data_IF_612330320556
#
_entry.id   IF_612330320556
#
_cell.length_a   1.000
_cell.length_b   1.000
_cell.length_c   1.000
_cell.angle_alpha   90.00
_cell.angle_beta   90.00
_cell.angle_gamma   90.00
#
_symmetry.space_group_name_H-M   'P 1'
#
loop_
_entity.id
_entity.type
_entity.pdbx_description
1 polymer ?
#
# COMPACT_ATOMS: atom_id res chain seq x y z
N UNK A 1 24.71 -9.88 2.84
CA UNK A 1 24.05 -10.90 2.87
C UNK A 1 22.57 -10.80 3.36
N UNK A 2 21.94 -10.59 3.04
CA UNK A 2 20.24 -10.71 3.14
C UNK A 2 19.78 -11.98 2.99
N UNK A 3 19.13 -12.27 4.46
CA UNK A 3 17.76 -13.71 4.28
C UNK A 3 16.24 -13.30 4.44
N UNK A 4 15.47 -13.81 3.59
CA UNK A 4 13.99 -13.25 3.84
C UNK A 4 13.00 -14.60 3.90
N UNK A 5 12.11 -14.43 4.46
CA UNK A 5 11.36 -15.81 4.48
C UNK A 5 9.97 -15.06 4.66
N UNK A 6 9.04 -16.43 4.75
CA UNK A 6 7.49 -14.94 4.74
C UNK A 6 6.33 -16.38 4.07
N UNK A 7 5.04 -16.18 4.63
CA UNK A 7 4.33 -17.28 4.42
C UNK A 7 2.83 -16.15 3.54
N UNK A 8 2.04 -17.00 2.51
CA UNK A 8 0.98 -15.96 2.08
C UNK A 8 0.18 -17.18 1.93
N UNK A 9 -1.01 -16.83 2.16
CA UNK A 9 -2.44 -17.68 2.03
C UNK A 9 -3.56 -16.58 2.16
N UNK A 10 -4.88 -17.51 1.74
CA UNK A 10 -6.12 -16.92 1.07
C UNK A 10 -7.09 -18.32 2.01
N UNK A 11 -7.35 -17.42 3.21
CA UNK A 11 -8.92 -17.83 3.81
C UNK A 11 -10.56 -17.19 3.04
N UNK A 12 -11.35 -18.82 2.74
CA UNK A 12 -12.28 -18.33 2.57
C UNK A 12 -13.36 -18.33 3.83
N UNK A 13 -13.98 -17.45 3.84
CA UNK A 13 -15.23 -17.55 4.90
C UNK A 13 -16.51 -18.47 4.47
N UNK A 14 -16.80 -17.93 3.02
CA UNK A 14 -17.92 -18.40 2.46
C UNK A 14 -17.44 -17.95 0.95
N UNK A 15 -18.66 -18.03 -0.14
CA UNK A 15 -18.63 -17.90 -1.30
C UNK A 15 -18.05 -16.38 -1.19
N UNK A 16 -18.77 -15.78 -0.93
CA UNK A 16 -18.50 -14.23 -0.60
C UNK A 16 -17.75 -13.53 0.35
N UNK A 17 -16.96 -14.01 0.89
CA UNK A 17 -16.02 -13.62 1.77
C UNK A 17 -14.80 -14.37 1.85
N UNK A 18 -13.75 -13.60 1.83
CA UNK A 18 -12.64 -14.16 1.87
C UNK A 18 -11.21 -12.91 2.19
N UNK A 19 -10.82 -13.72 3.16
CA UNK A 19 -9.02 -13.27 3.90
C UNK A 19 -7.77 -13.49 2.80
N UNK A 20 -7.13 -12.50 2.44
CA UNK A 20 -5.95 -12.67 1.61
C UNK A 20 -4.46 -12.13 2.92
N UNK A 21 -3.88 -12.75 2.85
CA UNK A 21 -3.15 -12.60 4.28
C UNK A 21 -1.69 -13.00 3.24
N UNK A 22 -0.48 -12.11 3.54
CA UNK A 22 0.86 -12.07 3.47
C UNK A 22 1.94 -11.64 4.90
N UNK A 23 2.83 -12.02 5.13
CA UNK A 23 3.55 -11.95 6.03
C UNK A 23 5.04 -12.44 5.80
N UNK A 24 5.57 -11.55 6.02
CA UNK A 24 7.08 -11.42 5.59
C UNK A 24 8.08 -10.60 6.45
N UNK A 25 9.53 -11.87 6.72
CA UNK A 25 10.46 -11.26 7.62
C UNK A 25 11.81 -10.97 6.86
N UNK A 26 12.92 -10.20 6.69
CA UNK A 26 13.94 -9.90 6.89
C UNK A 26 15.32 -9.74 7.60
N UNK A 27 16.30 -10.29 7.49
CA UNK A 27 17.67 -10.33 8.02
C UNK A 27 18.17 -9.96 7.54
N UNK A 28 18.76 -8.56 7.49
CA UNK A 28 20.18 -8.01 6.83
C UNK A 28 21.32 -8.00 7.97
N UNK A 29 22.39 -8.28 7.32
CA UNK A 29 23.72 -8.61 7.21
C UNK A 29 24.45 -7.27 6.07
N UNK A 30 24.92 -5.79 6.79
CA UNK A 30 25.64 -5.53 5.47
C UNK A 30 27.08 -5.84 5.48
N UNK A 31 27.91 -5.69 4.32
CA UNK A 31 29.26 -5.29 3.97
C UNK A 31 29.39 -4.22 5.30
N UNK A 32 30.80 -4.34 5.61
CA UNK A 32 31.50 -3.26 6.46
C UNK A 32 32.64 -2.80 5.45
N UNK A 33 31.98 -2.15 4.19
CA UNK A 33 32.64 -1.56 3.53
C UNK A 33 31.85 -0.14 3.02
N UNK A 34 32.43 1.22 4.01
CA UNK A 34 31.64 2.40 3.52
C UNK A 34 32.04 3.06 2.33
N UNK A 35 33.05 2.79 1.44
CA UNK A 35 33.56 3.09 0.40
C UNK A 35 32.41 2.55 -0.84
N UNK A 36 31.77 1.61 -0.62
CA UNK A 36 30.70 1.48 -1.67
C UNK A 36 29.63 2.32 -1.48
N UNK A 37 28.98 2.70 -0.45
CA UNK A 37 28.09 3.54 -0.30
C UNK A 37 28.17 4.92 0.11
N UNK A 38 29.45 5.35 -0.16
CA UNK A 38 29.72 6.94 -0.06
C UNK A 38 29.10 7.74 -0.67
N UNK A 39 27.86 7.66 -1.54
CA UNK A 39 26.97 8.42 -2.22
C UNK A 39 25.95 8.71 -1.71
N UNK A 40 25.23 7.61 -0.60
CA UNK A 40 24.41 7.63 0.40
C UNK A 40 24.03 8.59 1.22
N UNK A 41 25.57 9.33 1.91
CA UNK A 41 25.39 10.67 2.85
C UNK A 41 25.05 9.51 4.36
N UNK A 42 24.89 8.51 4.85
CA UNK A 42 24.83 8.14 5.80
C UNK A 42 23.13 8.38 6.18
N UNK A 43 22.03 8.61 5.86
CA UNK A 43 20.85 8.83 6.20
C UNK A 43 20.41 7.67 7.13
N UNK A 44 19.80 8.11 8.04
CA UNK A 44 19.26 7.45 9.47
C UNK A 44 17.85 6.71 8.85
N UNK A 45 17.55 5.60 9.00
CA UNK A 45 16.50 5.18 9.60
C UNK A 45 15.88 4.08 10.47
N UNK A 46 14.88 4.18 10.76
CA UNK A 46 14.63 3.20 11.95
C UNK A 46 15.00 4.19 13.67
N UNK A 47 14.13 3.48 13.92
CA UNK A 47 14.15 3.88 15.66
C UNK A 47 15.98 3.87 16.57
N UNK A 48 16.64 2.57 15.95
CA UNK A 48 18.06 2.10 16.14
C UNK A 48 19.10 3.05 15.64
N UNK A 49 18.88 4.00 15.08
CA UNK A 49 20.25 4.83 14.28
C UNK A 49 20.74 4.21 13.10
N UNK A 50 19.88 3.52 12.29
CA UNK A 50 20.87 2.53 11.24
C UNK A 50 20.98 3.17 10.03
N UNK A 51 22.32 3.26 9.68
CA UNK A 51 23.03 4.14 8.59
C UNK A 51 22.00 3.28 7.00
N UNK A 52 22.11 4.26 6.11
CA UNK A 52 22.31 3.57 4.77
C UNK A 52 23.46 3.68 4.22
N UNK A 53 24.86 3.40 5.31
CA UNK A 53 26.13 3.41 4.92
C UNK A 53 26.32 1.83 5.26
N UNK A 54 26.99 0.83 4.28
CA UNK A 54 28.11 -0.25 4.52
C UNK A 54 28.67 -0.27 5.81
N UNK A 55 28.55 -0.05 6.89
CA UNK A 55 29.04 0.23 8.42
C UNK A 55 29.16 -1.26 8.74
N UNK A 56 28.36 -2.20 8.09
CA UNK A 56 28.44 -3.82 8.78
C UNK A 56 27.29 -3.67 9.92
N UNK A 57 26.63 -3.04 10.12
CA UNK A 57 25.23 -2.82 10.24
C UNK A 57 24.03 -3.83 10.30
N UNK A 58 23.75 -4.72 11.73
CA UNK A 58 22.55 -5.85 11.60
C UNK A 58 21.48 -5.65 12.01
N UNK A 59 20.63 -5.73 10.92
CA UNK A 59 19.17 -5.06 11.14
C UNK A 59 17.94 -6.32 10.46
N UNK A 60 17.05 -6.34 11.28
CA UNK A 60 15.42 -7.55 11.20
C UNK A 60 14.33 -6.09 10.55
N UNK A 61 13.46 -7.10 9.62
CA UNK A 61 12.50 -6.39 9.25
C UNK A 61 11.41 -6.58 9.12
N UNK A 62 10.35 -6.19 8.68
CA UNK A 62 8.75 -7.26 8.64
C UNK A 62 8.02 -6.51 7.62
N UNK A 63 6.93 -7.19 6.76
CA UNK A 63 6.11 -6.39 6.07
C UNK A 63 4.89 -7.53 6.36
N UNK A 64 3.82 -6.56 6.13
CA UNK A 64 2.63 -7.46 6.49
C UNK A 64 1.41 -6.52 5.32
N UNK A 65 0.22 -7.98 5.49
CA UNK A 65 -0.55 -8.01 3.86
C UNK A 65 -1.63 -8.19 4.78
N UNK A 66 -2.66 -7.45 4.44
CA UNK A 66 -4.21 -8.40 4.51
C UNK A 66 -5.27 -7.08 4.14
N UNK A 67 -5.76 -8.12 2.96
CA UNK A 67 -7.40 -7.57 2.26
C UNK A 67 -8.85 -8.47 2.87
N UNK A 68 -9.48 -8.20 2.99
CA UNK A 68 -10.65 -8.80 3.10
C UNK A 68 -12.06 -8.29 2.23
N UNK A 69 -12.15 -8.97 1.54
CA UNK A 69 -12.69 -8.63 0.43
C UNK A 69 -14.09 -9.85 0.23
N UNK A 70 -15.14 -8.52 0.10
CA UNK A 70 -16.35 -9.04 0.46
C UNK A 70 -17.09 -8.67 -1.02
N UNK A 71 -18.06 -10.11 -1.86
CA UNK A 71 -19.12 -10.05 -2.44
C UNK A 71 -20.22 -10.36 -2.45
N UNK A 72 -21.08 -10.22 -2.78
CA UNK A 72 -22.78 -10.11 -2.45
C UNK A 72 -23.72 -9.66 -4.31
N UNK A 73 -23.72 -10.53 -4.46
CA UNK A 73 -24.41 -10.45 -6.21
C UNK A 73 -23.89 -9.33 -6.82
N UNK A 74 -24.15 -7.84 -6.87
CA UNK A 74 -23.60 -7.01 -7.45
C UNK A 74 -22.63 -5.93 -6.69
N UNK A 75 -22.43 -6.26 -5.36
CA UNK A 75 -21.66 -5.17 -4.43
C UNK A 75 -20.70 -5.57 -4.05
N UNK A 76 -19.11 -5.00 -3.78
CA UNK A 76 -18.32 -5.21 -3.78
C UNK A 76 -17.62 -4.22 -2.53
N UNK A 77 -16.82 -5.01 -1.63
CA UNK A 77 -16.13 -4.05 -0.34
C UNK A 77 -14.87 -5.07 -0.24
N UNK A 78 -13.58 -3.95 -0.25
CA UNK A 78 -12.40 -4.54 0.31
C UNK A 78 -12.13 -3.74 1.12
N UNK A 79 -11.60 -4.27 2.09
CA UNK A 79 -10.71 -3.43 3.46
C UNK A 79 -9.29 -3.88 3.24
N UNK A 80 -8.25 -3.02 3.25
CA UNK A 80 -6.84 -3.40 3.32
C UNK A 80 -6.35 -2.93 4.25
N UNK A 81 -5.39 -3.28 4.95
CA UNK A 81 -3.89 -3.25 5.55
C UNK A 81 -2.62 -3.19 5.14
N UNK A 82 -1.38 -2.58 4.54
CA UNK A 82 -0.33 -3.04 4.78
C UNK A 82 0.50 -1.83 5.02
N UNK A 83 1.55 -2.99 6.02
CA UNK A 83 3.02 -2.06 6.33
C UNK A 83 3.80 -2.98 5.77
N UNK A 84 5.43 -2.11 5.61
CA UNK A 84 6.56 -2.46 5.96
C UNK A 84 7.51 -1.38 7.27
N UNK A 85 8.05 -1.79 7.93
CA UNK A 85 8.98 -1.84 8.55
C UNK A 85 9.97 -0.87 7.74
N UNK A 86 10.66 0.20 8.39
CA UNK A 86 11.68 0.66 7.98
C UNK A 86 13.20 -0.06 7.57
N UNK A 87 13.12 -0.74 7.93
CA UNK A 87 14.69 -2.17 8.00
C UNK A 87 13.82 -3.08 7.04
N UNK A 88 12.85 -3.15 6.59
CA UNK A 88 12.54 -4.56 5.87
C UNK A 88 13.34 -4.30 4.54
N UNK A 89 13.90 -5.22 4.16
CA UNK A 89 14.80 -5.71 2.61
C UNK A 89 14.69 -6.67 2.42
N UNK A 90 14.48 -6.78 1.42
CA UNK A 90 14.68 -7.87 0.03
C UNK A 90 15.79 -7.66 -1.55
N UNK A 91 17.05 -8.73 -1.09
CA UNK A 91 17.81 -7.99 -2.07
C UNK A 91 17.78 -8.79 -3.28
N UNK A 92 16.92 -9.46 -3.71
CA UNK A 92 16.17 -10.19 -4.90
C UNK A 92 15.10 -9.75 -5.30
N UNK A 93 14.33 -8.93 -4.45
CA UNK A 93 13.01 -8.26 -4.76
C UNK A 93 13.07 -6.37 -5.24
N UNK A 94 12.14 -5.83 -5.70
CA UNK A 94 11.69 -4.58 -5.95
C UNK A 94 10.91 -4.12 -4.89
N UNK A 95 11.10 -3.83 -4.21
CA UNK A 95 10.42 -2.77 -2.89
C UNK A 95 10.28 -1.09 -3.41
N UNK A 96 9.24 -0.84 -4.01
CA UNK A 96 8.53 0.91 -3.38
C UNK A 96 9.17 1.96 -2.86
N UNK A 97 8.80 1.65 -1.26
CA UNK A 97 8.52 1.89 -0.22
C UNK A 97 9.02 1.24 0.80
N UNK A 98 9.70 1.19 1.76
CA UNK A 98 9.33 0.93 3.05
C UNK A 98 8.95 2.01 4.34
N UNK A 99 8.70 1.97 5.65
CA UNK A 99 8.68 2.81 6.70
C UNK A 99 7.21 3.31 6.07
N UNK A 100 6.71 2.16 6.35
CA UNK A 100 4.89 2.86 5.58
C UNK A 100 4.05 2.14 5.95
N UNK A 101 2.63 2.38 6.58
CA UNK A 101 1.50 1.72 7.27
C UNK A 101 0.41 2.59 6.19
N UNK A 102 -0.38 1.53 5.32
CA UNK A 102 -1.50 1.79 4.67
C UNK A 102 -2.97 0.74 5.29
N UNK A 103 -4.06 2.27 5.30
CA UNK A 103 -5.21 1.76 5.04
C UNK A 103 -6.04 2.04 4.27
N UNK A 104 -7.05 1.26 3.47
CA UNK A 104 -7.50 1.17 2.22
C UNK A 104 -9.03 0.86 2.96
N UNK A 105 -10.40 1.26 1.90
CA UNK A 105 -11.47 0.95 1.68
C UNK A 105 -12.14 1.33 0.13
N UNK A 106 -12.26 0.28 0.12
CA UNK A 106 -13.14 0.37 -1.33
C UNK A 106 -14.60 -0.31 -1.46
N UNK A 107 -15.40 0.58 -1.58
CA UNK A 107 -16.31 -0.30 -2.10
C UNK A 107 -17.08 -0.05 -3.55
N UNK A 108 -18.22 -0.83 -3.93
CA UNK A 108 -18.77 -0.39 -5.55
C UNK A 108 -19.98 -1.35 -5.53
N UNK A 109 -20.84 -0.80 -6.80
CA UNK A 109 -22.00 -1.47 -7.17
C UNK A 109 -22.00 -1.82 -8.63
N UNK A 110 -22.45 -2.77 -9.27
CA UNK A 110 -22.85 -3.04 -10.67
C UNK A 110 -24.14 -3.29 -11.01
N UNK A 111 -24.41 -2.08 -12.09
CA UNK A 111 -26.23 -2.54 -12.03
C UNK A 111 -26.58 -3.10 -13.49
N UNK A 112 -27.07 -3.64 -13.46
CA UNK A 112 -28.37 -3.87 -14.65
C UNK A 112 -29.55 -3.73 -15.11
N UNK A 113 -29.59 -2.23 -15.92
CA UNK A 113 -30.37 -2.30 -15.89
C UNK A 113 -31.58 -2.84 -17.21
N UNK A 114 -32.91 -2.77 -16.55
CA UNK A 114 -33.82 -3.63 -17.27
C UNK A 114 -34.21 -2.68 -18.29
N UNK A 115 -33.53 -1.84 -19.05
CA UNK A 115 -33.94 -1.07 -20.27
C UNK A 115 -33.28 -1.42 -21.17
N UNK A 116 -33.27 -0.25 -23.07
CA UNK A 116 -33.29 -0.34 -23.74
C UNK A 116 -31.71 0.23 -24.25
N UNK A 117 -30.83 1.00 -23.15
CA UNK A 117 -29.92 1.89 -23.50
C UNK A 117 -28.86 1.59 -22.69
N UNK A 118 -29.02 1.11 -21.28
CA UNK A 118 -27.90 0.93 -20.65
C UNK A 118 -27.60 -1.05 -20.38
N UNK A 119 -26.61 -1.73 -20.42
CA UNK A 119 -26.65 -2.98 -20.03
C UNK A 119 -25.75 -2.93 -18.47
N UNK A 120 -25.00 -1.95 -18.70
CA UNK A 120 -24.42 -2.04 -17.21
C UNK A 120 -24.12 -0.82 -16.61
N UNK A 121 -24.08 -0.24 -15.59
CA UNK A 121 -23.65 0.65 -15.08
C UNK A 121 -23.13 0.18 -13.61
N UNK A 122 -21.80 1.13 -13.23
CA UNK A 122 -20.83 0.71 -12.00
C UNK A 122 -20.08 2.25 -11.37
N UNK A 123 -20.49 2.00 -10.54
CA UNK A 123 -20.60 2.85 -9.22
C UNK A 123 -19.25 2.60 -8.34
N UNK A 124 -18.18 3.42 -8.09
CA UNK A 124 -16.92 2.86 -7.27
C UNK A 124 -16.56 4.24 -6.47
N UNK A 125 -16.24 3.78 -5.16
CA UNK A 125 -15.84 4.75 -3.91
C UNK A 125 -14.84 4.26 -3.38
N UNK A 126 -13.23 4.88 -3.03
CA UNK A 126 -12.29 4.28 -2.63
C UNK A 126 -11.92 5.17 -2.03
N UNK A 127 -11.11 4.97 -0.49
CA UNK A 127 -10.35 6.05 0.32
C UNK A 127 -9.26 5.23 0.90
N UNK A 128 -8.04 5.76 1.16
CA UNK A 128 -7.04 4.78 1.39
C UNK A 128 -6.11 6.58 2.33
N UNK A 129 -5.79 5.93 3.69
CA UNK A 129 -5.37 6.54 4.89
C UNK A 129 -3.60 5.91 4.38
N UNK A 130 -2.51 6.74 4.55
CA UNK A 130 -0.86 6.66 4.36
C UNK A 130 -0.25 7.11 5.52
N UNK A 131 0.23 6.00 6.20
CA UNK A 131 1.58 6.79 7.65
C UNK A 131 2.58 5.97 7.42
N UNK A 132 3.63 7.07 8.01
CA UNK A 132 4.96 6.38 8.00
C UNK A 132 4.85 5.37 9.26
N UNK A 133 5.81 4.42 9.02
CA UNK A 133 5.58 3.50 10.49
C UNK A 133 5.42 3.82 12.03
N UNK A 134 5.92 4.98 12.30
CA UNK A 134 5.80 5.74 13.34
C UNK A 134 3.83 6.31 13.91
N UNK A 135 3.49 6.12 12.50
CA UNK A 135 1.97 6.82 12.77
C UNK A 135 1.69 8.25 12.86
N UNK A 136 3.27 8.89 11.50
CA UNK A 136 2.66 10.03 11.05
C UNK A 136 2.04 10.00 10.30
N UNK A 137 0.58 10.92 9.57
CA UNK A 137 0.14 10.75 8.55
C UNK A 137 1.01 11.42 7.39
N UNK A 138 1.00 10.92 6.50
CA UNK A 138 1.50 10.91 4.97
C UNK A 138 0.47 11.58 3.85
N UNK A 139 -0.15 10.74 3.70
CA UNK A 139 -1.40 11.05 2.85
C UNK A 139 -2.46 10.64 2.86
N UNK A 140 -3.39 10.87 2.89
CA UNK A 140 -5.13 10.71 2.55
C UNK A 140 -5.43 10.80 0.91
N UNK A 141 -6.35 10.04 0.34
CA UNK A 141 -6.87 10.52 -0.98
C UNK A 141 -8.60 9.63 -1.25
N UNK A 142 -8.93 9.97 -1.82
CA UNK A 142 -9.85 9.16 -2.30
C UNK A 142 -10.69 9.53 -3.43
N UNK A 143 -11.55 8.40 -3.98
CA UNK A 143 -11.66 8.50 -5.19
C UNK A 143 -13.23 8.34 -5.20
N UNK A 144 -13.79 8.49 -6.40
CA UNK A 144 -15.41 8.39 -7.11
C UNK A 144 -15.50 7.85 -8.08
N UNK A 145 -15.99 7.02 -8.53
CA UNK A 145 -15.79 6.39 -10.17
C UNK A 145 -16.85 6.29 -10.66
N UNK A 146 -17.91 6.33 -11.86
CA UNK A 146 -18.86 6.25 -12.38
C UNK A 146 -18.47 5.47 -13.55
N UNK A 147 -19.13 4.36 -14.25
CA UNK A 147 -18.93 4.07 -15.80
C UNK A 147 -20.03 3.43 -16.17
N UNK A 148 -20.17 3.78 -17.58
CA UNK A 148 -21.58 2.87 -17.91
C UNK A 148 -21.23 2.09 -19.48
N UNK A 149 -21.47 0.90 -19.74
CA UNK A 149 -21.92 0.22 -21.26
C UNK A 149 -23.51 0.08 -21.64
N UNK A 150 -23.15 0.96 -22.81
CA UNK A 150 -24.57 0.88 -23.50
C UNK A 150 -24.80 -0.48 -24.32
N UNK A 151 -26.25 -0.25 -24.78
CA UNK A 151 -25.72 -1.79 -25.33
C UNK A 151 -25.42 -1.64 -27.32
N UNK A 152 -25.37 -0.57 -27.35
CA UNK A 152 -25.01 0.20 -28.74
C UNK A 152 -23.16 -0.18 -28.88
N UNK A 153 -22.30 -1.12 -27.97
CA UNK A 153 -21.14 -1.14 -27.75
C UNK A 153 -20.62 0.05 -27.18
N UNK A 154 -21.13 1.51 -27.26
CA UNK A 154 -20.85 2.53 -26.62
C UNK A 154 -20.25 2.28 -25.10
N UNK A 155 -19.35 2.99 -24.34
CA UNK A 155 -19.20 2.81 -23.03
C UNK A 155 -18.31 3.93 -22.93
N UNK A 156 -18.69 4.74 -21.22
CA UNK A 156 -18.01 5.76 -21.00
C UNK A 156 -17.62 5.35 -19.34
N UNK A 157 -16.31 6.48 -18.88
CA UNK A 157 -15.86 6.51 -17.69
C UNK A 157 -15.50 7.73 -17.14
N UNK A 158 -15.97 8.17 -15.88
CA UNK A 158 -15.53 9.12 -15.30
C UNK A 158 -14.59 8.90 -13.94
N UNK A 159 -13.72 9.44 -13.72
CA UNK A 159 -13.24 9.12 -11.80
C UNK A 159 -12.62 10.41 -11.92
N UNK A 160 -13.30 11.24 -10.76
CA UNK A 160 -12.66 11.90 -9.80
C UNK A 160 -12.04 11.48 -8.43
N UNK A 161 -10.69 12.75 -8.40
CA UNK A 161 -9.64 11.60 -7.72
C UNK A 161 -9.18 13.04 -6.76
N UNK A 162 -9.04 12.82 -5.74
CA UNK A 162 -8.52 13.77 -4.75
C UNK A 162 -7.30 13.20 -3.47
N UNK A 163 -6.11 14.02 -3.46
CA UNK A 163 -5.07 13.65 -2.70
C UNK A 163 -4.38 14.61 -2.11
N UNK A 164 -3.99 14.26 -0.93
CA UNK A 164 -3.66 14.93 0.54
C UNK A 164 -2.77 14.82 1.12
N UNK A 165 -1.36 15.83 0.36
CA UNK A 165 -0.19 15.13 1.30
C UNK A 165 0.16 16.23 1.98
N UNK A 166 0.52 15.51 3.63
CA UNK A 166 0.92 15.85 4.56
C UNK A 166 2.40 15.97 4.43
N UNK A 167 2.96 17.12 4.38
CA UNK A 167 4.31 17.46 4.32
C UNK A 167 4.74 17.65 6.00
N UNK A 168 5.42 17.27 6.13
CA UNK A 168 6.27 17.44 8.11
C UNK A 168 6.42 19.31 7.40
N UNK A 169 6.83 20.00 8.74
CA UNK A 169 7.44 20.99 8.25
C UNK A 169 8.83 21.01 8.10
N UNK A 170 9.39 21.83 7.42
CA UNK A 170 10.51 21.85 6.53
C UNK A 170 11.78 22.30 7.99
N UNK A 171 12.59 21.23 8.45
CA UNK A 171 13.66 22.47 9.34
C UNK A 171 13.87 23.57 9.17
N UNK A 172 13.82 24.10 8.50
CA UNK A 172 13.90 25.85 7.54
C UNK A 172 12.77 25.94 8.29
N UNK A 173 11.56 26.26 8.75
CA UNK A 173 9.97 26.64 9.04
C UNK A 173 10.27 25.89 10.32
N UNK A 174 11.13 26.05 11.17
CA UNK A 174 11.09 25.94 12.78
C UNK A 174 12.02 27.29 13.68
N UNK A 175 12.86 27.67 12.29
CA UNK A 175 13.62 28.27 13.01
C UNK A 175 12.94 30.44 12.89
N UNK A 176 11.88 30.29 13.02
CA UNK A 176 11.34 31.36 13.40
C UNK A 176 11.08 31.83 14.79
#
# INVERSE_FOLDING_TARGET
MGNSGGFDGLYRFNNNLKLDFQLFSSKTVEPNDTTISSSLNGHLFGKDSITSDFDGDIFSGHSLYFSLEGWKKNRALTLLYAERSPTFRVDNGYIDFNDRRQLVVTTGTMLYPNNNTFETLSFWFGTGRVFSYDWTQLTDWIYLSHSGQMKGQFGYGITLFACLLYTSPSPRDVSR
#
